data_IF_676928977173
#
_entry.id   IF_676928977173
#
_cell.length_a   1.000
_cell.length_b   1.000
_cell.length_c   1.000
_cell.angle_alpha   90.00
_cell.angle_beta   90.00
_cell.angle_gamma   90.00
#
_symmetry.space_group_name_H-M   'P 1'
#
loop_
_entity.id
_entity.type
_entity.pdbx_description
1 polymer ?
#
# COMPACT_ATOMS: atom_id res chain seq x y z
N UNK A 1 -6.41 6.74 -16.35
CA UNK A 1 -5.47 6.83 -15.47
C UNK A 1 -4.32 5.88 -15.43
N UNK A 2 -2.93 6.78 -15.18
CA UNK A 2 -1.92 5.65 -15.22
C UNK A 2 -1.14 5.97 -13.81
N UNK A 3 -0.87 4.66 -13.23
CA UNK A 3 -0.77 4.24 -11.90
C UNK A 3 0.92 3.73 -12.00
N UNK A 4 2.15 4.12 -11.27
CA UNK A 4 3.35 3.58 -11.40
C UNK A 4 3.80 3.51 -9.85
N UNK A 5 4.55 2.36 -10.28
CA UNK A 5 5.11 1.31 -8.70
C UNK A 5 5.47 2.26 -8.05
N UNK A 6 6.06 3.72 -8.24
CA UNK A 6 6.33 4.79 -7.24
C UNK A 6 5.07 5.64 -6.45
N UNK A 7 4.29 5.57 -7.52
CA UNK A 7 2.71 6.30 -6.84
C UNK A 7 2.50 4.94 -6.01
N UNK A 8 2.47 3.69 -5.89
CA UNK A 8 1.49 2.78 -5.08
C UNK A 8 2.33 2.75 -3.87
N UNK A 9 3.79 2.98 -4.13
CA UNK A 9 5.00 2.88 -2.39
C UNK A 9 4.42 4.43 -2.22
N UNK A 10 4.31 5.40 -3.01
CA UNK A 10 4.48 7.05 -2.06
C UNK A 10 3.24 6.60 -0.88
N UNK A 11 1.84 6.49 -1.33
CA UNK A 11 0.76 5.92 -0.76
C UNK A 11 0.77 5.43 0.58
N UNK A 12 1.96 4.21 0.58
CA UNK A 12 1.77 3.03 1.74
C UNK A 12 2.99 3.88 2.60
N UNK A 13 3.66 4.56 1.91
CA UNK A 13 4.86 5.36 3.03
C UNK A 13 4.12 6.70 3.84
N UNK A 14 3.12 7.39 2.81
CA UNK A 14 1.83 8.54 3.10
C UNK A 14 1.43 8.02 4.52
N UNK A 15 0.93 6.61 4.23
CA UNK A 15 0.11 6.27 5.78
C UNK A 15 1.00 5.80 6.45
N UNK A 16 2.11 5.16 6.49
CA UNK A 16 2.85 5.55 7.66
C UNK A 16 3.47 6.19 8.38
N UNK A 17 3.69 7.49 7.52
CA UNK A 17 4.31 8.44 7.89
C UNK A 17 3.18 9.74 8.44
N UNK A 18 2.09 9.03 8.51
CA UNK A 18 0.84 10.26 9.06
C UNK A 18 0.17 11.07 8.02
N UNK A 19 0.64 10.93 6.84
CA UNK A 19 0.83 12.04 5.50
C UNK A 19 -1.17 12.01 5.02
N UNK A 20 -1.15 10.98 4.98
CA UNK A 20 -2.27 10.23 4.41
C UNK A 20 -3.00 9.14 5.22
N UNK A 21 -4.16 9.63 6.05
CA UNK A 21 -5.33 8.54 6.87
C UNK A 21 -5.69 7.55 5.83
N UNK A 22 -5.81 5.95 6.47
CA UNK A 22 -6.29 4.76 6.22
C UNK A 22 -7.17 5.21 5.23
N UNK A 23 -8.13 5.75 5.64
CA UNK A 23 -9.92 6.28 4.26
C UNK A 23 -9.17 6.57 3.32
N UNK A 24 -8.35 7.76 3.21
CA UNK A 24 -7.62 8.30 2.06
C UNK A 24 -7.19 7.67 1.47
N UNK A 25 -6.07 6.84 1.60
CA UNK A 25 -5.64 5.61 0.76
C UNK A 25 -6.63 4.66 0.54
N UNK A 26 -7.51 4.18 1.01
CA UNK A 26 -8.51 3.40 0.49
C UNK A 26 -9.52 4.14 -0.47
N UNK A 27 -9.94 5.52 -0.38
CA UNK A 27 -10.48 5.50 -1.69
C UNK A 27 -9.60 6.16 -2.81
N UNK A 28 -8.31 6.46 -2.30
CA UNK A 28 -7.75 6.31 -3.32
C UNK A 28 -7.51 5.38 -4.20
N UNK A 29 -6.97 3.80 -3.60
CA UNK A 29 -7.22 2.68 -4.07
C UNK A 29 -8.66 2.26 -4.90
N UNK A 30 -9.49 2.83 -4.39
CA UNK A 30 -10.80 2.28 -5.28
C UNK A 30 -11.10 3.22 -6.12
N UNK A 31 -10.69 4.89 -6.30
CA UNK A 31 -10.39 5.12 -7.83
C UNK A 31 -9.77 4.59 -8.84
N UNK A 32 -8.75 3.65 -8.41
CA UNK A 32 -7.73 3.38 -9.38
C UNK A 32 -8.58 1.61 -10.05
N UNK A 33 -9.05 0.96 -8.49
CA UNK A 33 -10.26 -0.03 -9.15
C UNK A 33 -10.86 0.17 -10.46
N UNK A 34 -12.06 1.12 -9.67
CA UNK A 34 -12.87 1.65 -10.85
C UNK A 34 -12.33 2.45 -12.23
N UNK A 35 -11.27 2.99 -12.12
CA UNK A 35 -10.59 2.94 -13.63
C UNK A 35 -10.43 1.75 -14.45
N UNK A 36 -9.95 0.75 -13.49
CA UNK A 36 -9.26 -0.31 -14.39
C UNK A 36 -10.69 -1.29 -14.68
N UNK A 37 -12.17 -1.48 -13.84
CA UNK A 37 -13.35 -1.43 -14.34
C UNK A 37 -13.82 -0.73 -15.71
N UNK A 38 -13.60 0.37 -15.76
CA UNK A 38 -13.92 1.13 -17.48
C UNK A 38 -12.87 0.20 -17.70
N UNK A 39 -11.97 -0.16 -18.44
CA UNK A 39 -11.22 -0.34 -19.39
C UNK A 39 -9.55 0.87 -19.41
N UNK A 40 -10.09 2.24 -18.57
CA UNK A 40 -9.10 3.10 -18.22
C UNK A 40 -7.72 3.17 -17.67
N UNK A 41 -7.50 2.48 -16.99
CA UNK A 41 -6.17 2.32 -16.11
C UNK A 41 -5.19 1.69 -16.84
N UNK A 42 -3.85 2.28 -16.84
CA UNK A 42 -2.29 1.57 -17.41
C UNK A 42 -1.62 1.49 -15.80
N UNK A 43 -1.14 0.08 -15.83
CA UNK A 43 -0.09 0.06 -14.86
C UNK A 43 1.24 -0.26 -14.95
N UNK A 44 2.29 0.88 -14.63
CA UNK A 44 3.17 1.03 -15.23
C UNK A 44 4.56 0.43 -13.79
N UNK A 45 5.39 -0.24 -14.05
CA UNK A 45 5.73 -0.96 -15.28
C UNK A 45 4.93 -1.77 -15.33
N UNK A 46 4.86 -2.74 -16.73
CA UNK A 46 3.53 -3.44 -16.56
C UNK A 46 4.34 -4.74 -16.60
N UNK A 47 5.55 -5.00 -16.52
CA UNK A 47 6.02 -6.35 -15.91
C UNK A 47 5.73 -6.53 -14.71
N UNK A 48 5.37 -5.43 -13.64
CA UNK A 48 5.31 -5.57 -12.24
C UNK A 48 3.64 -5.37 -12.19
N UNK A 49 2.90 -5.38 -13.20
CA UNK A 49 1.34 -5.09 -13.11
C UNK A 49 0.50 -6.52 -11.90
N UNK A 50 0.86 -7.63 -11.77
CA UNK A 50 0.18 -8.02 -10.81
C UNK A 50 0.40 -7.60 -9.06
N UNK A 51 1.47 -7.08 -9.06
CA UNK A 51 2.27 -6.93 -8.16
C UNK A 51 1.71 -5.10 -7.59
N UNK A 52 1.62 -4.55 -8.59
CA UNK A 52 1.10 -3.44 -8.33
C UNK A 52 -0.50 -3.76 -7.73
N UNK A 53 -1.41 -4.34 -8.66
CA UNK A 53 -2.66 -4.62 -8.00
C UNK A 53 -2.84 -5.22 -7.24
N UNK A 54 -2.14 -5.94 -6.54
CA UNK A 54 -2.05 -6.63 -5.32
C UNK A 54 -2.22 -5.62 -4.29
N UNK A 55 -0.95 -4.15 -4.29
CA UNK A 55 -1.04 -3.07 -3.41
C UNK A 55 -2.27 -2.34 -3.40
N UNK A 56 -2.39 -2.07 -4.80
CA UNK A 56 -4.04 -1.39 -4.53
C UNK A 56 -4.99 -1.78 -3.91
N UNK A 57 -5.29 -3.62 -4.09
CA UNK A 57 -6.18 -3.94 -2.86
C UNK A 57 -5.58 -4.35 -1.80
N UNK A 58 -4.44 -4.23 -1.70
CA UNK A 58 -4.31 -4.18 0.18
C UNK A 58 -5.12 -2.71 0.34
N UNK A 59 -4.57 -1.84 -0.04
CA UNK A 59 -4.33 -0.35 0.01
C UNK A 59 -6.53 -0.19 0.24
N UNK A 60 -6.92 -0.64 -0.66
CA UNK A 60 -8.36 -0.72 -0.49
C UNK A 60 -9.09 -1.05 0.35
N UNK A 61 -8.44 -2.04 0.89
CA UNK A 61 -8.75 -3.06 2.44
C UNK A 61 -8.40 -2.36 3.81
N UNK A 62 -7.68 -1.40 3.62
CA UNK A 62 -6.49 -0.88 5.10
C UNK A 62 -6.97 0.06 6.08
N UNK A 63 -8.07 0.66 5.72
CA UNK A 63 -9.40 1.11 6.64
C UNK A 63 -10.39 0.30 6.99
N UNK A 64 -10.12 -1.34 6.69
CA UNK A 64 -11.03 -2.14 7.01
C UNK A 64 -11.02 -2.30 8.77
N UNK A 65 -12.05 -2.52 9.56
CA UNK A 65 -12.30 -2.10 11.25
C UNK A 65 -12.46 -3.70 11.70
N UNK A 66 -11.52 -4.76 12.45
CA UNK A 66 -11.63 -5.97 13.17
C UNK A 66 -12.28 -5.62 14.17
N UNK A 67 -13.17 -6.89 15.10
CA UNK A 67 -13.76 -6.78 15.98
C UNK A 67 -12.35 -7.09 17.05
N UNK A 68 -12.53 -6.75 18.41
CA UNK A 68 -13.64 -6.04 19.08
C UNK A 68 -12.72 -4.54 18.33
N UNK A 69 -11.85 -3.99 18.22
CA UNK A 69 -11.70 -2.51 18.15
C UNK A 69 -10.08 -2.54 17.51
N UNK A 70 -9.75 -2.33 16.59
CA UNK A 70 -8.61 -2.07 15.33
C UNK A 70 -9.01 -2.18 14.50
N UNK A 71 -7.88 -1.93 13.32
CA UNK A 71 -8.09 -2.11 11.92
C UNK A 71 -7.76 -3.65 12.19
N UNK A 72 -7.83 -3.79 10.63
CA UNK A 72 -7.53 -5.19 10.28
C UNK A 72 -6.43 -5.83 10.08
N UNK A 73 -5.82 -4.80 9.34
CA UNK A 73 -4.41 -4.19 9.05
C UNK A 73 -3.64 -3.52 10.13
N UNK A 74 -2.21 -3.71 10.73
CA UNK A 74 -1.13 -2.98 11.11
C UNK A 74 -0.17 -2.40 10.50
N UNK A 75 0.11 -1.24 11.57
CA UNK A 75 1.51 -1.24 10.57
C UNK A 75 2.92 -1.95 10.58
N UNK A 76 2.28 -3.01 10.90
CA UNK A 76 3.50 -3.82 10.63
C UNK A 76 3.11 -4.82 9.31
N UNK A 77 1.77 -4.86 9.24
CA UNK A 77 1.53 -5.35 7.90
C UNK A 77 1.64 -4.27 6.83
N UNK A 78 1.37 -3.02 6.62
CA UNK A 78 1.36 -2.60 6.12
C UNK A 78 3.17 -2.50 5.61
N UNK A 79 4.11 -2.84 6.83
CA UNK A 79 5.50 -2.54 6.26
C UNK A 79 5.84 -4.38 6.08
N UNK A 80 5.00 -5.45 5.97
CA UNK A 80 5.40 -6.68 5.03
C UNK A 80 5.04 -6.31 3.59
N UNK A 81 3.97 -5.75 3.99
CA UNK A 81 3.23 -5.39 2.05
C UNK A 81 4.39 -4.62 1.36
N UNK A 82 4.46 -2.78 1.83
CA UNK A 82 5.62 -2.33 1.58
C UNK A 82 6.75 -3.14 0.19
N UNK A 83 7.54 -4.20 1.17
CA UNK A 83 8.69 -4.77 0.59
C UNK A 83 8.07 -5.75 -0.04
N UNK A 84 7.20 -6.12 -0.48
CA UNK A 84 6.86 -7.09 -1.44
C UNK A 84 6.94 -6.55 -3.14
N UNK A 85 6.94 -5.25 -2.81
CA UNK A 85 7.27 -4.05 -4.07
C UNK A 85 8.87 -3.55 -3.94
N UNK A 86 9.55 -3.95 -2.77
CA UNK A 86 11.11 -3.80 -3.13
C UNK A 86 12.10 -4.67 -2.84
N UNK A 87 13.63 -4.71 -3.38
CA UNK A 87 14.31 -6.06 -3.52
C UNK A 87 14.93 -5.92 -2.22
N UNK A 88 14.42 -5.10 -1.21
CA UNK A 88 15.55 -5.68 0.72
C UNK A 88 14.09 -5.65 1.75
N UNK A 89 14.43 -7.25 1.85
CA UNK A 89 13.11 -7.27 2.71
C UNK A 89 13.94 -6.91 4.65
N UNK A 90 15.24 -6.83 4.46
CA UNK A 90 16.04 -7.22 5.69
C UNK A 90 16.68 -5.46 6.00
N UNK A 91 16.82 -4.81 5.66
CA UNK A 91 17.33 -3.13 6.07
C UNK A 91 16.21 -2.30 6.46
N UNK A 92 15.20 -2.44 6.26
CA UNK A 92 13.85 -2.01 6.85
C UNK A 92 13.34 -2.28 8.60
N UNK A 93 13.52 -3.29 8.30
CA UNK A 93 13.48 -3.83 9.87
C UNK A 93 14.52 -3.85 10.55
N UNK A 94 15.90 -3.61 10.62
CA UNK A 94 16.92 -3.49 11.02
C UNK A 94 17.20 -1.94 11.70
N UNK A 95 16.77 -1.22 11.39
CA UNK A 95 16.55 0.14 10.81
C UNK A 95 15.82 0.35 12.15
N UNK A 96 14.65 0.17 12.09
CA UNK A 96 13.10 0.25 13.49
C UNK A 96 13.80 -0.40 14.68
N UNK A 97 14.28 -1.23 14.61
CA UNK A 97 14.07 -2.18 15.80
C UNK A 97 15.63 -1.77 16.22
N UNK A 98 17.07 -1.07 16.18
CA UNK A 98 18.06 -0.19 16.68
C UNK A 98 17.19 1.02 17.03
N UNK A 99 16.52 1.59 16.57
CA UNK A 99 16.14 2.96 17.17
C UNK A 99 15.10 3.38 18.50
N UNK A 100 14.82 1.72 18.84
CA UNK A 100 13.62 1.48 20.16
C UNK A 100 14.88 0.77 21.39
N UNK A 101 15.76 0.28 21.07
CA UNK A 101 16.86 0.28 22.50
C UNK A 101 17.26 1.34 22.78
#
# INVERSE_FOLDING_TARGET
MEVTLDQVRSVFEDVLQKRMTREEASVWAFSVIVASDNDSLTLVPNEKKDKLWKGILYLGGIDLIGIPYGYLFYEEDIIIEMPELSINKMRLYETKLKGKL
#
